data_IF_570975262608
#
_entry.id   IF_570975262608
#
_cell.length_a   1.000
_cell.length_b   1.000
_cell.length_c   1.000
_cell.angle_alpha   90.00
_cell.angle_beta   90.00
_cell.angle_gamma   90.00
#
_symmetry.space_group_name_H-M   'P 1'
#
loop_
_entity.id
_entity.type
_entity.pdbx_description
1 polymer ?
#
# COMPACT_ATOMS: atom_id res chain seq x y z
N UNK A 1 -31.08 17.67 -10.47
CA UNK A 1 -30.60 17.10 -10.93
C UNK A 1 -29.12 16.66 -9.98
N UNK A 2 -28.96 15.40 -9.28
CA UNK A 2 -27.64 15.23 -8.57
C UNK A 2 -26.76 14.85 -8.95
N UNK A 3 -25.79 15.52 -9.00
CA UNK A 3 -24.56 15.30 -9.23
C UNK A 3 -23.92 14.31 -8.86
N UNK A 4 -24.10 13.07 -9.57
CA UNK A 4 -23.47 11.86 -8.87
C UNK A 4 -21.67 11.99 -8.45
N UNK A 5 -21.85 11.84 -7.39
CA UNK A 5 -20.10 11.60 -6.43
C UNK A 5 -19.70 10.71 -7.73
N UNK A 6 -18.62 11.04 -8.87
CA UNK A 6 -18.62 9.68 -9.29
C UNK A 6 -16.72 8.92 -8.45
N UNK A 7 -17.19 8.38 -7.95
CA UNK A 7 -16.11 7.89 -6.73
C UNK A 7 -14.66 7.82 -7.63
N UNK A 8 -14.00 8.68 -7.03
CA UNK A 8 -12.22 8.79 -7.42
C UNK A 8 -11.76 7.06 -7.63
N UNK A 9 -11.48 7.12 -9.19
CA UNK A 9 -10.82 5.74 -9.53
C UNK A 9 -9.09 5.48 -9.11
N UNK A 10 -8.54 5.01 -7.88
CA UNK A 10 -7.08 5.01 -7.47
C UNK A 10 -6.87 4.32 -8.52
N UNK A 11 -5.52 4.56 -9.62
CA UNK A 11 -4.79 3.42 -10.17
C UNK A 11 -4.65 2.41 -9.42
N UNK A 12 -4.05 2.49 -8.24
CA UNK A 12 -3.49 1.81 -7.41
C UNK A 12 -4.34 2.19 -5.67
N UNK A 13 -5.35 0.93 -5.01
CA UNK A 13 -5.46 1.17 -3.75
C UNK A 13 -4.90 0.45 -2.79
N UNK A 14 -4.00 0.92 -1.50
CA UNK A 14 -3.64 -0.29 -0.61
C UNK A 14 -4.05 0.25 0.80
N UNK A 15 -4.99 -0.36 1.28
CA UNK A 15 -5.89 -0.24 2.81
C UNK A 15 -5.79 -1.63 3.61
N UNK A 16 -5.17 -0.73 5.06
CA UNK A 16 -5.10 -1.63 6.01
C UNK A 16 -3.96 -2.72 6.26
N UNK A 17 -2.60 -2.51 5.09
CA UNK A 17 -1.61 -3.11 4.67
C UNK A 17 -1.40 -3.69 6.10
N UNK A 18 -1.41 -4.86 6.07
CA UNK A 18 -0.51 -5.68 7.60
C UNK A 18 0.56 -6.76 6.94
N UNK A 19 1.54 -6.98 7.28
CA UNK A 19 2.22 -8.16 6.94
C UNK A 19 3.39 -8.59 8.27
N UNK A 20 3.38 -9.56 8.87
CA UNK A 20 4.83 -9.95 9.80
C UNK A 20 5.65 -10.63 9.63
N UNK A 21 6.62 -10.99 9.62
CA UNK A 21 7.43 -12.17 9.63
C UNK A 21 8.30 -12.42 11.00
N UNK A 22 8.23 -14.01 11.84
CA UNK A 22 8.30 -14.21 12.80
C UNK A 22 7.86 -13.67 13.96
N UNK A 23 6.76 -13.04 13.97
CA UNK A 23 5.88 -11.85 14.78
C UNK A 23 6.65 -10.75 15.06
N UNK A 24 7.28 -10.56 13.84
CA UNK A 24 7.89 -8.89 13.88
C UNK A 24 6.93 -8.29 12.63
N UNK A 25 6.15 -7.21 12.89
CA UNK A 25 5.46 -6.21 12.12
C UNK A 25 6.15 -5.60 10.97
N UNK A 26 6.21 -6.09 9.91
CA UNK A 26 7.42 -5.26 8.90
C UNK A 26 6.59 -4.23 8.47
N UNK A 27 5.10 -4.15 7.77
CA UNK A 27 4.60 -3.35 7.81
C UNK A 27 2.59 -3.48 8.42
N UNK A 28 2.80 -2.07 9.11
CA UNK A 28 1.51 -2.07 10.22
C UNK A 28 0.54 -1.36 9.44
N UNK A 29 -0.80 -1.73 9.47
CA UNK A 29 -2.08 -1.02 8.83
C UNK A 29 -1.44 0.27 7.93
N UNK A 30 -0.57 -0.18 7.20
CA UNK A 30 -0.36 1.22 6.14
C UNK A 30 -1.43 1.06 5.10
N UNK A 31 -2.09 2.66 5.01
CA UNK A 31 -3.32 3.02 3.62
C UNK A 31 -2.61 4.03 2.90
N UNK A 32 -2.40 3.47 1.80
CA UNK A 32 -2.17 4.36 0.72
C UNK A 32 -3.22 4.85 -0.98
N UNK A 33 -3.10 6.00 -1.14
CA UNK A 33 -3.46 5.81 -2.75
C UNK A 33 -2.85 6.08 -3.54
N UNK A 34 -2.77 5.50 -4.80
CA UNK A 34 -1.96 6.36 -6.09
C UNK A 34 -2.80 6.67 -7.25
N UNK A 35 -3.21 8.00 -7.67
CA UNK A 35 -3.68 8.24 -8.68
C UNK A 35 -2.95 8.40 -10.12
N UNK A 36 -4.24 8.22 -11.18
CA UNK A 36 -3.23 8.38 -12.50
C UNK A 36 -2.42 8.99 -12.72
N UNK A 37 -0.96 8.98 -13.44
CA UNK A 37 0.50 9.77 -13.88
C UNK A 37 0.72 10.52 -12.04
N UNK A 38 0.79 9.97 -11.37
CA UNK A 38 1.14 10.42 -9.81
C UNK A 38 2.46 9.59 -9.52
N UNK A 39 3.92 9.96 -9.09
CA UNK A 39 5.22 9.58 -9.04
C UNK A 39 4.79 9.76 -7.64
N UNK A 40 4.86 8.40 -6.99
CA UNK A 40 5.04 8.07 -5.46
C UNK A 40 6.67 7.50 -5.40
N UNK A 41 6.84 7.92 -3.67
CA UNK A 41 8.60 7.20 -3.49
C UNK A 41 7.97 7.43 -2.27
N UNK A 42 8.42 5.81 -1.93
CA UNK A 42 8.66 5.28 -0.60
C UNK A 42 9.98 5.19 0.29
N UNK A 43 10.12 6.21 1.18
CA UNK A 43 11.60 6.35 2.13
C UNK A 43 11.90 6.37 3.17
N UNK A 44 12.83 6.00 4.27
CA UNK A 44 12.75 5.56 4.99
C UNK A 44 13.98 4.99 5.37
N UNK A 45 14.58 4.05 6.60
CA UNK A 45 15.92 3.81 7.15
C UNK A 45 15.86 2.01 6.42
N UNK A 46 17.29 1.72 6.82
CA UNK A 46 17.29 -0.03 6.42
C UNK A 46 16.32 -0.51 7.03
N UNK A 47 15.30 -1.97 6.85
CA UNK A 47 14.81 -2.75 7.38
C UNK A 47 13.48 -2.09 7.71
N UNK A 48 12.72 -0.78 7.46
CA UNK A 48 11.76 0.51 7.97
C UNK A 48 10.32 -1.01 6.87
N UNK A 49 10.46 -1.92 5.75
CA UNK A 49 9.85 -2.53 5.19
C UNK A 49 9.51 -2.08 3.77
N UNK A 50 10.24 -0.91 3.42
CA UNK A 50 10.22 -0.83 1.62
C UNK A 50 10.02 -1.45 0.71
N UNK A 51 10.91 -2.51 0.51
CA UNK A 51 10.77 -3.77 -0.41
C UNK A 51 9.75 -4.68 -0.22
N UNK A 52 9.39 -4.53 1.14
CA UNK A 52 8.70 -5.50 1.30
C UNK A 52 6.91 -5.01 0.81
N UNK A 53 7.25 -3.68 1.05
CA UNK A 53 5.67 -3.04 0.64
C UNK A 53 5.50 -3.37 -0.93
N UNK A 54 6.97 -2.93 -1.79
CA UNK A 54 6.79 -3.37 -3.51
C UNK A 54 5.92 -4.20 -3.27
N UNK A 55 6.93 -5.71 -2.97
CA UNK A 55 7.05 -7.06 -3.16
C UNK A 55 5.29 -7.74 -2.92
N UNK A 56 4.48 -6.90 -1.74
CA UNK A 56 3.35 -7.20 -1.64
C UNK A 56 2.42 -6.83 -2.54
N UNK A 57 2.46 -5.34 -3.25
CA UNK A 57 1.95 -4.37 -4.57
C UNK A 57 2.19 -5.23 -5.58
N UNK A 58 3.26 -6.05 -5.78
CA UNK A 58 4.02 -6.75 -6.94
C UNK A 58 3.35 -8.24 -6.85
N UNK A 59 2.32 -9.01 -5.48
CA UNK A 59 2.14 -10.10 -5.51
C UNK A 59 3.13 -10.92 -5.52
N UNK A 60 4.78 -10.71 -4.83
CA UNK A 60 5.49 -11.59 -4.49
C UNK A 60 5.30 -12.16 -3.15
N UNK A 61 5.05 -11.30 -2.54
CA UNK A 61 4.87 -12.03 -0.72
C UNK A 61 3.64 -11.84 -0.44
N UNK A 62 2.68 -12.77 0.33
CA UNK A 62 1.16 -12.82 0.73
C UNK A 62 1.13 -11.77 1.77
N UNK A 63 0.33 -11.04 2.03
CA UNK A 63 -0.14 -10.12 3.23
C UNK A 63 -0.63 -11.09 3.78
N UNK A 64 -0.65 -10.97 5.59
CA UNK A 64 -0.74 -11.55 6.75
C UNK A 64 -2.80 -11.19 7.18
N UNK A 65 -3.17 -9.76 6.64
CA UNK A 65 -4.62 -9.49 6.59
C UNK A 65 -4.39 -8.23 5.91
#
# INVERSE_FOLDING_TARGET
MLVGHQPKEFLLAVEALTVSFDGFKAVNDLSFYVDENEIRVIIGPNGAGKTTVLDLICGKTKATS
#
